data_IF_973511141827
#
_entry.id   IF_973511141827
#
_cell.length_a   1.000
_cell.length_b   1.000
_cell.length_c   1.000
_cell.angle_alpha   90.00
_cell.angle_beta   90.00
_cell.angle_gamma   90.00
#
_symmetry.space_group_name_H-M   'P 1'
#
loop_
_entity.id
_entity.type
_entity.pdbx_description
1 polymer ?
#
# COMPACT_ATOMS: atom_id res chain seq x y z
N UNK A 1 17.52 -0.35 23.12
CA UNK A 1 16.55 0.29 24.44
C UNK A 1 15.27 0.32 23.99
N UNK A 2 14.73 -0.49 24.90
CA UNK A 2 13.62 -1.01 24.97
C UNK A 2 12.93 -0.86 26.38
N UNK A 3 11.89 0.00 26.65
CA UNK A 3 11.05 0.32 27.71
C UNK A 3 10.23 1.54 28.29
N UNK A 4 9.78 2.40 27.18
CA UNK A 4 8.58 3.51 26.87
C UNK A 4 7.38 3.39 26.38
N UNK A 5 7.36 2.34 25.93
CA UNK A 5 5.67 2.07 25.22
C UNK A 5 4.32 1.46 26.02
N UNK A 6 4.93 1.26 27.81
CA UNK A 6 3.69 0.76 27.95
C UNK A 6 3.33 2.04 29.30
N UNK A 7 3.68 3.17 28.77
CA UNK A 7 3.33 4.18 29.72
C UNK A 7 1.86 5.25 29.12
N UNK A 8 1.35 5.04 28.43
CA UNK A 8 0.49 4.97 27.47
C UNK A 8 -1.56 4.34 27.93
N UNK A 9 -0.90 3.53 28.90
CA UNK A 9 -1.65 2.53 29.14
C UNK A 9 -1.97 1.44 30.46
N UNK A 10 -1.72 2.44 31.11
CA UNK A 10 -1.09 1.31 32.85
C UNK A 10 -1.40 0.46 33.23
N UNK A 11 -2.99 0.78 32.87
CA UNK A 11 -3.91 -0.86 33.08
C UNK A 11 -3.99 -1.72 32.11
N UNK A 12 -3.65 -1.50 31.69
CA UNK A 12 -3.44 -2.31 29.94
C UNK A 12 -5.01 -2.29 29.29
N UNK A 13 -5.57 -1.64 29.81
CA UNK A 13 -7.49 -1.16 29.79
C UNK A 13 -7.51 0.48 28.92
N UNK A 14 -8.20 0.19 28.00
CA UNK A 14 -8.83 2.05 27.26
C UNK A 14 -9.88 1.77 26.84
N UNK A 15 -10.73 2.51 27.11
CA UNK A 15 -12.35 3.15 27.02
C UNK A 15 -11.78 3.72 25.36
N UNK A 16 -12.74 3.77 24.66
CA UNK A 16 -12.75 4.64 23.29
C UNK A 16 -14.42 4.44 22.22
N UNK A 17 -14.70 5.89 22.83
CA UNK A 17 -16.35 5.82 22.32
C UNK A 17 -17.51 4.41 22.52
N UNK A 18 -17.29 4.14 24.12
CA UNK A 18 -18.10 3.26 24.36
C UNK A 18 -17.71 1.74 24.68
N UNK A 19 -16.25 1.44 23.70
CA UNK A 19 -16.02 0.47 23.32
C UNK A 19 -14.97 0.18 24.46
N UNK A 20 -15.21 -0.62 25.41
CA UNK A 20 -14.21 -1.27 26.51
C UNK A 20 -12.99 -2.29 26.04
N UNK A 21 -11.70 -2.28 25.87
CA UNK A 21 -11.02 -2.91 25.17
C UNK A 21 -9.37 -2.61 26.10
N UNK A 22 -9.06 -3.76 25.87
CA UNK A 22 -7.99 -4.63 26.31
C UNK A 22 -6.58 -4.22 25.41
N UNK A 23 -5.64 -4.10 25.78
CA UNK A 23 -4.45 -3.60 24.61
C UNK A 23 -3.72 -5.01 24.82
N UNK A 24 -3.27 -5.63 23.98
CA UNK A 24 -2.65 -7.13 23.68
C UNK A 24 -0.95 -6.76 23.77
N UNK A 25 -1.06 -6.49 22.57
CA UNK A 25 0.54 -6.60 22.42
C UNK A 25 0.68 -5.23 21.27
N UNK A 26 1.97 -4.71 21.15
CA UNK A 26 2.43 -3.44 20.24
C UNK A 26 2.27 -4.17 18.89
N UNK A 27 1.62 -3.38 17.84
CA UNK A 27 1.33 -4.16 15.89
C UNK A 27 2.61 -3.24 15.37
N UNK A 28 3.24 -1.94 15.82
CA UNK A 28 4.06 -1.13 15.79
C UNK A 28 4.26 0.35 16.26
N UNK A 29 4.88 1.00 15.77
CA UNK A 29 5.25 2.48 15.81
C UNK A 29 6.29 3.28 14.89
N UNK A 30 5.58 4.43 14.63
CA UNK A 30 6.08 5.44 13.97
C UNK A 30 5.99 7.12 14.48
N UNK A 31 6.35 7.43 13.18
CA UNK A 31 6.35 9.30 13.95
C UNK A 31 4.72 9.70 13.47
N UNK A 32 3.96 8.66 13.54
CA UNK A 32 2.40 9.58 13.70
C UNK A 32 1.58 8.57 14.93
N UNK A 33 2.26 8.34 15.64
CA UNK A 33 2.21 7.06 16.86
C UNK A 33 2.78 5.68 17.10
N UNK A 34 1.58 5.11 17.96
CA UNK A 34 1.87 3.58 18.46
C UNK A 34 0.49 2.60 18.16
N UNK A 35 0.77 1.81 17.49
CA UNK A 35 -0.20 1.38 16.69
C UNK A 35 -0.20 -0.47 18.13
N UNK A 36 -1.52 -0.72 18.36
CA UNK A 36 -1.55 -1.61 19.59
C UNK A 36 -3.18 -2.69 19.14
N UNK A 37 -2.68 -3.78 18.68
CA UNK A 37 -3.97 -4.79 18.98
C UNK A 37 -4.69 -5.09 20.21
N UNK A 38 -6.35 -4.84 20.38
CA UNK A 38 -7.05 -4.43 21.00
C UNK A 38 -7.81 -5.29 21.17
N UNK A 39 -8.05 -5.82 22.54
CA UNK A 39 -9.70 -6.90 21.97
C UNK A 39 -10.74 -6.55 22.40
N UNK A 40 -11.97 -6.32 22.25
CA UNK A 40 -13.06 -6.10 22.77
C UNK A 40 -13.29 -6.77 23.90
N UNK A 41 -13.83 -6.12 24.84
CA UNK A 41 -14.05 -6.88 26.20
C UNK A 41 -15.45 -7.34 26.55
N UNK A 42 -16.31 -6.56 25.99
CA UNK A 42 -17.74 -6.77 26.15
C UNK A 42 -18.49 -7.71 24.69
N UNK A 43 -17.79 -7.97 23.79
CA UNK A 43 -17.83 -8.72 22.76
C UNK A 43 -18.11 -10.20 22.81
N UNK A 44 -19.39 -10.91 22.39
CA UNK A 44 -19.76 -12.48 22.80
C UNK A 44 -18.92 -13.04 22.35
N UNK A 45 -18.08 -12.58 20.80
CA UNK A 45 -17.17 -13.49 20.04
C UNK A 45 -15.78 -12.57 20.24
N UNK A 46 -14.68 -13.08 20.28
CA UNK A 46 -14.05 -12.52 20.24
C UNK A 46 -13.61 -11.68 19.23
N UNK A 47 -13.26 -10.12 19.04
CA UNK A 47 -12.97 -9.42 18.01
C UNK A 47 -12.19 -8.39 18.51
N UNK A 48 -11.07 -8.59 17.80
CA UNK A 48 -9.51 -7.48 17.32
C UNK A 48 -9.93 -6.15 16.89
N UNK A 49 -9.11 -4.96 17.61
CA UNK A 49 -9.15 -4.02 16.43
C UNK A 49 -7.69 -3.75 16.81
N UNK A 50 -7.36 -2.84 15.79
CA UNK A 50 -6.05 -2.29 15.78
C UNK A 50 -6.26 -0.47 16.26
N UNK A 51 -5.69 -0.24 17.35
CA UNK A 51 -5.61 0.71 18.07
C UNK A 51 -4.42 1.61 17.99
N UNK A 52 -4.33 3.05 16.99
CA UNK A 52 -3.15 3.73 17.21
C UNK A 52 -3.47 4.91 18.17
N UNK A 53 -2.69 4.74 19.01
CA UNK A 53 -2.33 6.15 19.77
C UNK A 53 -1.04 7.30 19.08
N UNK A 54 -1.82 8.00 19.09
CA UNK A 54 -1.24 9.49 18.84
C UNK A 54 -0.59 10.65 19.58
N UNK A 55 0.45 10.95 20.40
CA UNK A 55 1.09 11.57 21.05
C UNK A 55 0.67 13.39 20.74
N UNK A 56 0.58 14.04 20.77
CA UNK A 56 -0.14 15.21 19.98
C UNK A 56 0.88 16.56 21.49
N UNK A 57 2.01 16.90 20.47
CA UNK A 57 2.74 17.52 21.49
C UNK A 57 2.92 19.24 21.36
N UNK A 58 1.53 19.47 20.42
CA UNK A 58 1.37 20.79 20.25
C UNK A 58 0.41 20.92 19.30
N UNK A 59 -0.57 22.06 19.38
CA UNK A 59 -1.52 22.22 18.56
C UNK A 59 -1.61 21.87 17.55
N UNK A 60 -0.83 21.59 16.17
CA UNK A 60 -0.60 21.59 15.12
C UNK A 60 -0.89 19.74 14.85
N UNK A 61 -0.13 19.05 16.15
CA UNK A 61 -0.17 17.58 15.86
C UNK A 61 -1.32 16.97 16.12
N UNK A 62 -2.27 17.99 17.06
CA UNK A 62 -3.42 17.71 17.28
C UNK A 62 -4.57 18.24 15.77
N UNK A 63 -4.73 18.73 15.27
CA UNK A 63 -4.69 19.50 14.03
C UNK A 63 -4.98 17.94 13.06
N UNK A 64 -3.40 17.46 12.93
CA UNK A 64 -3.09 16.45 12.14
C UNK A 64 -3.91 15.12 12.68
N UNK A 65 -3.85 15.04 13.93
CA UNK A 65 -4.61 13.31 14.27
C UNK A 65 -6.09 13.68 14.39
N UNK A 66 -6.58 14.76 14.41
CA UNK A 66 -8.30 15.03 13.94
C UNK A 66 -8.27 15.13 12.47
N UNK A 67 -7.82 15.67 11.88
CA UNK A 67 -7.73 15.50 10.20
C UNK A 67 -7.65 14.34 9.69
N UNK A 68 -7.06 13.13 10.53
CA UNK A 68 -6.72 11.69 10.07
C UNK A 68 -8.28 11.07 9.89
N UNK A 69 -8.67 11.39 11.77
CA UNK A 69 -9.86 10.62 12.07
C UNK A 69 -11.00 11.26 10.99
N UNK A 70 -10.91 12.57 10.73
CA UNK A 70 -12.20 13.48 9.65
C UNK A 70 -12.36 12.66 8.48
N UNK A 71 -10.90 12.28 7.77
CA UNK A 71 -10.50 11.78 6.58
C UNK A 71 -10.78 10.05 6.28
N UNK A 72 -11.09 9.47 7.48
CA UNK A 72 -11.44 8.11 7.63
C UNK A 72 -12.68 7.72 8.02
N UNK A 73 -13.30 8.82 8.84
CA UNK A 73 -14.80 8.66 8.72
C UNK A 73 -15.51 8.89 7.45
N UNK A 74 -15.20 9.83 6.24
CA UNK A 74 -15.82 9.97 5.30
C UNK A 74 -15.55 9.19 4.00
N UNK A 75 -14.84 8.00 4.48
CA UNK A 75 -14.41 6.87 3.22
C UNK A 75 -15.05 5.84 3.78
N UNK A 76 -15.53 5.07 2.87
CA UNK A 76 -16.14 3.77 2.98
C UNK A 76 -15.68 2.79 2.13
N UNK A 77 -14.69 2.13 1.85
CA UNK A 77 -15.13 0.98 0.33
C UNK A 77 -14.06 -0.29 1.25
N UNK A 78 -14.51 -1.32 0.03
CA UNK A 78 -14.48 -2.70 1.08
C UNK A 78 -12.54 -2.84 0.95
N UNK A 79 -11.62 -2.28 -0.09
CA UNK A 79 -10.20 -2.29 0.15
C UNK A 79 -9.64 -1.12 0.77
N UNK A 80 -10.04 -0.16 1.99
CA UNK A 80 -9.67 1.19 2.65
C UNK A 80 -10.03 0.82 4.16
N UNK A 81 -9.04 0.78 4.82
CA UNK A 81 -9.41 0.21 6.15
C UNK A 81 -10.30 0.76 6.97
N UNK A 82 -11.75 0.52 7.94
CA UNK A 82 -12.42 0.88 7.85
C UNK A 82 -12.03 1.62 9.56
N UNK A 83 -12.63 2.62 10.04
CA UNK A 83 -12.68 3.31 11.17
C UNK A 83 -14.00 2.53 11.82
N UNK A 84 -13.95 2.44 13.42
CA UNK A 84 -15.00 1.97 14.44
C UNK A 84 -14.67 2.90 14.94
N UNK A 85 -14.31 3.62 15.58
CA UNK A 85 -14.15 4.74 16.85
C UNK A 85 -13.09 5.89 16.54
N UNK A 86 -13.11 7.35 17.12
CA UNK A 86 -12.21 7.58 17.60
C UNK A 86 -12.44 8.17 19.19
N UNK A 87 -11.50 8.87 20.02
CA UNK A 87 -11.49 9.19 21.28
C UNK A 87 -10.15 10.19 21.44
N UNK A 88 -10.29 11.00 22.06
CA UNK A 88 -8.92 12.13 22.98
C UNK A 88 -8.82 11.91 24.41
N UNK A 89 -7.76 11.98 24.82
CA UNK A 89 -7.87 12.41 26.52
C UNK A 89 -6.46 13.01 26.69
N UNK A 90 -6.51 13.92 27.65
CA UNK A 90 -5.51 14.16 28.25
C UNK A 90 -4.52 13.22 29.18
N UNK A 91 -3.41 12.78 29.46
CA UNK A 91 -2.55 12.05 30.32
C UNK A 91 -2.53 12.61 31.94
N UNK A 92 -2.04 11.88 32.86
CA UNK A 92 -1.49 12.81 33.78
C UNK A 92 -0.49 13.75 33.70
N UNK A 93 0.08 13.80 33.37
CA UNK A 93 1.26 13.98 32.82
C UNK A 93 1.18 15.63 31.56
N UNK A 94 -0.36 16.19 31.22
CA UNK A 94 -0.42 17.13 30.19
C UNK A 94 -0.42 16.61 28.97
N UNK A 95 -0.10 15.06 28.54
CA UNK A 95 0.14 14.52 26.98
C UNK A 95 -1.11 14.66 26.35
N UNK A 96 -1.54 15.13 25.18
CA UNK A 96 -2.77 15.02 24.58
C UNK A 96 -2.77 14.18 23.63
N UNK A 97 -3.70 12.99 23.47
CA UNK A 97 -3.57 11.84 22.66
C UNK A 97 -4.95 11.84 21.86
N UNK A 98 -4.64 11.20 20.77
CA UNK A 98 -5.68 10.72 19.69
C UNK A 98 -6.09 9.43 19.54
N UNK A 99 -7.32 8.73 20.30
CA UNK A 99 -6.84 7.31 19.65
C UNK A 99 -8.12 7.30 18.54
N UNK A 100 -7.69 6.25 17.66
CA UNK A 100 -8.11 5.96 16.14
C UNK A 100 -7.97 4.36 16.46
N UNK A 101 -9.64 3.63 16.25
CA UNK A 101 -9.87 2.95 16.31
C UNK A 101 -10.17 1.93 15.07
N UNK A 102 -9.64 1.33 14.42
CA UNK A 102 -9.85 0.73 12.89
C UNK A 102 -10.25 -0.46 13.23
N UNK A 103 -10.55 -1.37 12.20
CA UNK A 103 -10.45 -2.83 11.88
C UNK A 103 -9.00 -3.51 12.27
N UNK A 104 -9.13 -5.09 12.46
CA UNK A 104 -7.47 -5.33 12.82
C UNK A 104 -7.18 -6.45 11.35
N UNK A 105 -6.31 -5.34 10.66
CA UNK A 105 -6.26 -6.75 9.45
C UNK A 105 -5.27 -7.80 10.27
N UNK A 106 -5.30 -9.02 9.94
CA UNK A 106 -4.69 -10.48 10.67
C UNK A 106 -3.78 -10.50 10.06
N UNK A 107 -3.50 -10.48 8.74
CA UNK A 107 -2.38 -11.01 7.65
C UNK A 107 -1.21 -9.84 7.52
N UNK A 108 -1.27 -9.15 8.19
CA UNK A 108 0.11 -8.27 8.40
C UNK A 108 -0.22 -7.27 7.12
N UNK A 109 0.92 -6.73 7.23
CA UNK A 109 1.51 -5.72 5.79
C UNK A 109 1.91 -7.05 4.55
N UNK A 110 1.64 -5.75 3.03
CA UNK A 110 2.32 -6.10 2.16
C UNK A 110 3.29 -6.13 1.82
N UNK A 111 4.53 -5.37 3.09
CA UNK A 111 5.88 -5.18 2.83
C UNK A 111 6.44 -6.49 3.35
N UNK A 112 5.57 -7.25 4.41
CA UNK A 112 6.00 -8.80 4.89
C UNK A 112 5.50 -10.18 3.77
N UNK A 113 4.84 -9.47 3.51
CA UNK A 113 3.84 -10.68 2.32
C UNK A 113 4.50 -10.36 0.94
N UNK A 114 4.96 -9.66 0.42
CA UNK A 114 5.80 -9.58 -1.02
C UNK A 114 7.46 -10.50 -1.21
N UNK A 115 7.37 -10.51 -0.26
CA UNK A 115 8.83 -11.75 -0.07
C UNK A 115 8.60 -13.05 -0.05
N UNK A 116 7.09 -14.09 0.04
CA UNK A 116 6.84 -15.39 -0.07
C UNK A 116 6.13 -15.62 -1.68
N UNK A 117 6.34 -16.28 -2.05
CA UNK A 117 5.50 -16.61 -3.46
C UNK A 117 3.66 -16.15 -3.48
N UNK A 118 3.72 -16.22 -4.43
CA UNK A 118 2.10 -16.12 -4.81
C UNK A 118 1.74 -15.94 -6.04
N UNK A 119 0.56 -17.00 -6.54
CA UNK A 119 -0.13 -17.15 -7.29
C UNK A 119 -0.16 -15.97 -8.60
N UNK A 120 -0.26 -16.01 -9.70
CA UNK A 120 -0.78 -14.75 -10.69
C UNK A 120 -2.10 -14.57 -10.25
N UNK A 121 -3.18 -15.13 -9.81
CA UNK A 121 -4.40 -14.60 -9.49
C UNK A 121 -4.56 -14.03 -8.66
N UNK A 122 -3.79 -13.97 -7.26
CA UNK A 122 -3.60 -13.15 -6.23
C UNK A 122 -3.03 -11.84 -6.44
N UNK A 123 -1.84 -12.34 -7.29
CA UNK A 123 -0.92 -11.12 -7.44
C UNK A 123 -1.87 -10.00 -8.60
N UNK A 124 -2.85 -10.71 -9.27
CA UNK A 124 -3.87 -9.37 -10.24
C UNK A 124 -5.22 -8.90 -9.52
N UNK A 125 -5.41 -9.93 -8.52
CA UNK A 125 -6.31 -9.34 -7.71
C UNK A 125 -5.75 -8.09 -6.44
N UNK A 126 -4.94 -8.30 -5.94
CA UNK A 126 -4.10 -6.97 -5.55
C UNK A 126 -3.71 -5.66 -5.94
N UNK A 127 -3.35 -5.72 -7.20
CA UNK A 127 -3.64 -5.02 -8.55
C UNK A 127 -4.82 -4.24 -8.44
N UNK A 128 -6.14 -5.15 -8.74
CA UNK A 128 -7.12 -4.64 -9.00
C UNK A 128 -7.39 -4.04 -7.93
N UNK A 129 -7.61 -4.44 -6.52
CA UNK A 129 -7.97 -4.04 -5.09
C UNK A 129 -7.48 -2.92 -4.67
N UNK A 130 -6.01 -2.33 -5.01
CA UNK A 130 -5.33 -1.15 -5.05
C UNK A 130 -5.64 -0.04 -5.91
N UNK A 131 -5.78 0.08 -7.21
CA UNK A 131 -6.32 0.53 -7.90
C UNK A 131 -7.85 1.01 -7.70
N UNK A 132 -8.55 0.56 -7.24
CA UNK A 132 -9.94 0.26 -7.19
C UNK A 132 -10.10 1.14 -5.63
N UNK A 133 -9.51 0.63 -4.69
CA UNK A 133 -8.96 1.79 -3.35
C UNK A 133 -8.87 3.72 -3.55
N UNK A 134 -7.82 3.43 -4.61
CA UNK A 134 -7.19 4.35 -4.93
C UNK A 134 -8.04 5.45 -5.86
N UNK A 135 -9.06 4.86 -6.80
CA UNK A 135 -9.97 5.46 -7.99
C UNK A 135 -11.11 5.59 -7.18
N UNK A 136 -11.27 5.20 -5.76
CA UNK A 136 -12.07 5.40 -4.87
C UNK A 136 -12.11 7.11 -4.20
N UNK A 137 -10.69 7.11 -3.65
CA UNK A 137 -10.12 7.90 -3.02
C UNK A 137 -10.09 9.63 -3.69
N UNK A 138 -9.75 9.23 -4.85
CA UNK A 138 -9.31 10.49 -5.73
C UNK A 138 -10.97 10.72 -6.14
N UNK A 139 -11.83 10.04 -6.40
CA UNK A 139 -13.27 10.68 -6.75
C UNK A 139 -13.97 10.75 -5.13
N UNK A 140 -13.63 10.77 -3.89
CA UNK A 140 -13.66 11.59 -3.16
C UNK A 140 -13.05 12.83 -2.68
N UNK A 141 -12.05 13.36 -3.40
CA UNK A 141 -11.23 14.04 -3.81
C UNK A 141 -9.93 14.14 -2.53
N UNK A 142 -9.51 13.00 -1.85
CA UNK A 142 -8.75 12.66 -1.13
C UNK A 142 -7.39 11.91 -1.80
N UNK A 143 -6.27 12.65 -1.23
CA UNK A 143 -5.00 12.43 -1.60
C UNK A 143 -4.09 11.30 -0.78
N UNK A 144 -3.44 10.67 -0.77
CA UNK A 144 -3.27 9.55 0.23
C UNK A 144 -1.83 9.99 0.85
N UNK A 145 -0.76 10.03 0.01
CA UNK A 145 0.49 11.18 0.07
C UNK A 145 1.11 10.16 1.00
N UNK A 146 1.08 8.71 1.00
CA UNK A 146 2.44 7.82 1.72
C UNK A 146 1.74 6.16 1.28
N UNK A 147 1.90 6.21 -0.31
CA UNK A 147 1.46 5.02 -0.77
C UNK A 147 2.83 3.84 -1.27
N UNK A 148 2.91 3.01 0.09
CA UNK A 148 4.28 2.02 -0.08
C UNK A 148 3.38 0.72 0.80
N UNK A 149 3.94 -0.38 0.38
CA UNK A 149 3.69 -2.05 1.28
C UNK A 149 3.61 -1.79 2.02
N UNK A 150 3.86 -1.06 3.51
CA UNK A 150 4.00 -1.03 4.72
C UNK A 150 2.74 -0.40 4.92
N UNK A 151 2.24 0.64 4.18
CA UNK A 151 0.62 0.84 4.85
C UNK A 151 -0.40 0.88 3.57
N UNK A 152 -0.33 -0.85 3.36
CA UNK A 152 -1.09 -1.83 2.52
C UNK A 152 -1.23 -3.05 3.81
N UNK A 153 -2.51 -3.19 4.19
CA UNK A 153 -3.03 -4.38 4.59
C UNK A 153 -3.26 -5.33 4.42
N UNK A 154 -3.15 -6.63 4.87
CA UNK A 154 -4.10 -8.27 4.83
C UNK A 154 -5.19 -8.31 5.50
N UNK A 155 -6.18 -8.47 5.02
CA UNK A 155 -7.35 -8.34 6.13
C UNK A 155 -6.95 -10.04 6.74
N UNK A 156 -6.76 -11.06 6.52
CA UNK A 156 -6.55 -12.36 7.01
C UNK A 156 -5.62 -13.15 5.88
N UNK A 157 -4.84 -14.63 7.05
CA UNK A 157 -4.00 -15.17 5.77
C UNK A 157 -4.55 -16.51 5.06
N UNK A 158 -5.66 -16.29 4.59
CA UNK A 158 -7.00 -17.15 3.64
C UNK A 158 -7.01 -16.20 2.42
N UNK A 159 -7.64 -15.03 3.07
CA UNK A 159 -8.19 -14.06 1.78
C UNK A 159 -7.45 -13.09 1.16
N UNK A 160 -6.25 -13.09 2.17
CA UNK A 160 -5.46 -11.71 2.01
C UNK A 160 -5.91 -10.59 0.91
N UNK A 161 -7.34 -10.03 1.52
CA UNK A 161 -7.93 -8.81 0.48
C UNK A 161 -6.91 -7.86 1.19
N UNK A 162 -6.20 -6.70 0.10
CA UNK A 162 -5.86 -6.12 0.75
C UNK A 162 -6.95 -4.93 0.76
N UNK A 163 -6.10 -3.74 2.16
CA UNK A 163 -7.09 -2.95 2.81
C UNK A 163 -5.50 -1.54 2.86
N UNK A 164 -6.04 -0.45 2.30
CA UNK A 164 -5.29 0.62 2.26
C UNK A 164 -5.52 1.26 3.77
N UNK A 165 -4.16 1.68 4.67
CA UNK A 165 -4.22 2.13 5.60
C UNK A 165 -3.60 2.82 5.59
N UNK A 166 -3.20 4.02 6.93
CA UNK A 166 -2.35 5.12 7.21
C UNK A 166 -2.81 6.13 6.66
N UNK A 167 -3.54 7.00 6.97
CA UNK A 167 -4.50 8.49 6.66
C UNK A 167 -3.35 9.76 7.02
N UNK A 168 -2.63 9.13 8.22
CA UNK A 168 -1.88 10.52 9.07
C UNK A 168 -1.06 11.20 7.89
N UNK A 169 -0.74 11.00 6.82
CA UNK A 169 -0.58 12.00 5.63
C UNK A 169 -1.55 12.79 4.74
N UNK A 170 -3.06 12.19 4.62
CA UNK A 170 -3.77 12.21 3.60
C UNK A 170 -4.52 13.55 3.83
N UNK A 171 -5.13 14.10 2.43
CA UNK A 171 -5.55 15.85 2.65
C UNK A 171 -6.86 15.71 1.18
N UNK A 172 -7.44 16.52 1.41
CA UNK A 172 -8.49 17.21 0.10
C UNK A 172 -7.44 17.84 -0.69
N UNK A 173 -7.90 17.68 -1.70
CA UNK A 173 -7.45 18.41 -3.62
C UNK A 173 -7.56 19.69 -2.79
N UNK A 174 -8.47 20.37 -2.50
CA UNK A 174 -9.15 21.80 -2.35
C UNK A 174 -8.09 22.81 -1.11
N UNK A 175 -7.42 21.88 -0.59
CA UNK A 175 -6.40 22.27 0.60
C UNK A 175 -5.17 22.23 0.04
N UNK A 176 -4.84 21.30 -0.83
CA UNK A 176 -3.66 21.50 -1.89
C UNK A 176 -3.49 22.66 -2.65
N UNK A 177 -4.51 23.24 -3.53
CA UNK A 177 -5.13 24.18 -4.09
C UNK A 177 -4.81 25.46 -3.72
N UNK A 178 -5.28 25.49 -2.42
CA UNK A 178 -4.80 26.93 -1.70
C UNK A 178 -3.65 27.16 -1.46
N UNK A 179 -3.04 26.07 -0.92
CA UNK A 179 -1.41 26.34 -0.93
C UNK A 179 -0.50 26.10 -1.68
N UNK A 180 -0.72 27.04 -2.54
CA UNK A 180 0.62 28.03 -3.13
C UNK A 180 1.64 28.35 -1.73
N UNK A 181 1.72 27.52 -0.72
CA UNK A 181 2.33 28.44 0.21
C UNK A 181 4.08 28.17 -0.24
N UNK A 182 4.75 29.34 -0.01
CA UNK A 182 6.11 29.26 -0.11
C UNK A 182 6.86 28.15 0.57
N UNK A 183 7.92 27.43 0.11
CA UNK A 183 8.59 26.32 0.45
C UNK A 183 8.86 26.00 2.19
N UNK A 184 7.89 26.43 2.60
CA UNK A 184 8.17 26.47 3.86
C UNK A 184 7.69 24.37 4.53
N UNK A 185 7.56 23.65 3.02
CA UNK A 185 6.77 22.42 3.33
C UNK A 185 8.48 21.83 3.04
N UNK A 186 9.40 22.57 3.11
CA UNK A 186 11.04 21.71 3.46
C UNK A 186 10.47 20.78 4.41
N UNK A 187 9.50 20.76 5.77
CA UNK A 187 9.35 19.78 6.67
C UNK A 187 8.52 18.26 6.04
N UNK A 188 7.91 18.13 4.95
CA UNK A 188 8.03 16.54 4.29
C UNK A 188 8.65 16.06 3.94
N UNK A 189 9.26 16.99 2.93
CA UNK A 189 10.45 16.26 1.70
C UNK A 189 12.11 16.09 2.79
N UNK A 190 12.02 16.95 3.65
CA UNK A 190 13.12 16.78 4.67
C UNK A 190 12.58 15.70 6.36
N UNK A 191 11.35 15.65 6.41
CA UNK A 191 10.31 14.57 7.29
C UNK A 191 11.26 13.11 6.52
N UNK A 192 10.79 13.32 5.87
CA UNK A 192 10.93 11.69 4.94
C UNK A 192 12.75 11.98 4.63
N UNK A 193 13.29 12.72 4.60
CA UNK A 193 14.72 12.55 4.44
C UNK A 193 15.36 12.38 5.62
N UNK A 194 15.37 12.54 6.94
CA UNK A 194 15.26 12.17 7.95
C UNK A 194 14.63 10.96 8.97
N UNK A 195 13.71 10.51 8.43
CA UNK A 195 13.29 9.54 9.00
C UNK A 195 13.91 8.22 8.52
N UNK A 196 14.84 8.12 7.38
CA UNK A 196 15.82 7.05 7.43
C UNK A 196 15.24 5.84 6.89
N UNK A 197 13.73 5.84 7.02
CA UNK A 197 12.53 4.77 6.87
C UNK A 197 12.19 4.71 5.57
N UNK A 198 12.95 4.50 4.69
CA UNK A 198 12.38 4.37 3.27
C UNK A 198 11.18 5.26 2.45
N UNK A 199 10.41 5.68 2.89
CA UNK A 199 9.18 6.60 2.39
C UNK A 199 10.13 7.35 1.08
N UNK A 200 10.94 7.80 0.84
CA UNK A 200 11.53 8.90 -0.32
C UNK A 200 11.53 7.50 -1.49
N UNK A 201 11.72 6.38 -1.60
CA UNK A 201 11.72 5.47 -2.34
C UNK A 201 10.27 5.18 -3.39
N UNK A 202 8.94 5.81 -2.71
CA UNK A 202 7.72 5.48 -3.37
C UNK A 202 7.66 6.62 -3.85
N UNK A 203 7.98 8.04 -3.67
CA UNK A 203 7.52 9.47 -3.13
C UNK A 203 7.85 10.10 -5.13
N UNK A 204 6.83 10.71 -5.88
CA UNK A 204 6.85 10.78 -7.03
C UNK A 204 7.85 12.33 -6.88
N UNK A 205 9.06 12.83 -8.40
CA UNK A 205 9.31 13.88 -8.31
C UNK A 205 9.42 14.99 -8.29
N UNK A 206 7.94 15.51 -8.25
CA UNK A 206 7.66 16.57 -8.28
C UNK A 206 7.25 17.10 -6.65
N UNK A 207 7.43 15.80 -6.13
CA UNK A 207 7.15 16.05 -4.16
C UNK A 207 8.78 16.86 -3.53
N UNK A 208 9.42 16.49 -4.05
CA UNK A 208 10.78 16.92 -4.08
C UNK A 208 10.73 18.45 -4.44
N UNK A 209 10.17 18.98 -4.88
CA UNK A 209 10.11 20.70 -5.35
C UNK A 209 8.99 21.50 -4.60
N UNK A 210 8.42 20.68 -3.61
CA UNK A 210 7.10 20.99 -3.26
C UNK A 210 6.04 21.19 -3.71
N UNK A 211 6.05 20.46 -4.96
CA UNK A 211 4.24 20.28 -5.69
C UNK A 211 3.88 18.74 -5.54
N UNK A 212 2.62 19.08 -4.89
CA UNK A 212 1.94 17.92 -4.30
C UNK A 212 0.58 17.98 -5.10
N UNK A 213 -0.07 16.87 -6.02
CA UNK A 213 -1.09 16.76 -6.69
C UNK A 213 -1.39 15.06 -6.80
N UNK A 214 -2.51 15.11 -6.96
CA UNK A 214 -3.46 13.33 -6.80
C UNK A 214 -2.47 12.87 -7.71
N UNK A 215 -1.91 13.03 -8.57
CA UNK A 215 -0.34 12.47 -9.88
C UNK A 215 0.40 12.15 -8.93
N UNK A 216 0.84 12.59 -8.11
CA UNK A 216 1.76 12.14 -6.94
C UNK A 216 1.75 10.74 -6.34
N UNK A 217 0.57 10.29 -5.93
CA UNK A 217 -0.24 8.71 -5.75
C UNK A 217 -0.42 8.06 -6.76
N UNK A 218 -0.63 8.68 -7.97
CA UNK A 218 -0.37 7.68 -9.69
C UNK A 218 1.34 7.24 -9.37
N UNK A 219 1.99 8.12 -9.41
CA UNK A 219 3.51 7.62 -9.17
C UNK A 219 3.84 6.45 -8.46
N UNK A 220 3.30 6.95 -7.51
CA UNK A 220 3.56 5.83 -6.11
C UNK A 220 3.15 4.72 -6.29
N UNK A 221 2.07 4.53 -6.77
CA UNK A 221 0.91 3.21 -7.05
C UNK A 221 1.70 2.39 -8.38
N UNK A 222 2.50 3.32 -8.98
CA UNK A 222 2.97 2.42 -10.50
C UNK A 222 4.55 2.04 -9.82
N UNK A 223 5.36 2.28 -8.85
CA UNK A 223 6.38 1.83 -8.05
C UNK A 223 5.51 0.54 -7.08
N UNK A 224 4.66 0.39 -6.55
CA UNK A 224 3.87 -0.51 -5.81
C UNK A 224 3.91 -1.40 -6.43
N UNK A 225 2.90 -1.27 -7.72
CA UNK A 225 2.63 -2.34 -8.83
C UNK A 225 4.11 -3.17 -9.27
N UNK A 226 4.69 -2.32 -9.57
CA UNK A 226 6.20 -3.04 -10.09
C UNK A 226 6.71 -3.67 -8.76
N UNK A 227 6.57 -3.43 -7.91
CA UNK A 227 7.24 -4.11 -6.32
C UNK A 227 6.52 -5.13 -5.96
N UNK A 228 5.08 -5.01 -6.82
CA UNK A 228 4.20 -6.90 -6.43
C UNK A 228 4.08 -7.63 -7.71
N UNK A 229 4.58 -7.15 -8.67
CA UNK A 229 4.47 -8.15 -9.82
C UNK A 229 6.39 -8.22 -10.28
N UNK A 230 7.30 -7.60 -9.53
CA UNK A 230 9.10 -8.52 -9.37
C UNK A 230 8.92 -9.00 -8.22
N UNK A 231 8.57 -8.29 -7.32
CA UNK A 231 8.81 -8.96 -6.00
C UNK A 231 10.19 -9.38 -5.64
N UNK A 232 11.45 -8.76 -6.38
CA UNK A 232 13.12 -8.85 -5.85
C UNK A 232 13.17 -7.87 -4.98
N UNK A 233 14.06 -8.07 -4.24
CA UNK A 233 14.37 -6.80 -3.16
C UNK A 233 15.93 -6.93 -2.79
N UNK A 234 16.37 -6.27 -2.35
CA UNK A 234 17.60 -5.73 -1.39
C UNK A 234 17.91 -5.72 -0.15
N UNK A 235 18.92 -5.41 1.24
CA UNK A 235 18.85 -5.38 1.98
C UNK A 235 19.76 -4.21 1.97
N UNK A 236 19.42 -2.90 2.85
CA UNK A 236 20.14 -1.92 3.09
C UNK A 236 19.67 -1.50 4.51
N UNK A 237 20.74 -1.25 5.10
CA UNK A 237 20.56 -0.98 6.89
C UNK A 237 19.31 -1.91 7.40
N UNK A 238 19.36 -3.07 7.11
CA UNK A 238 18.29 -3.90 7.78
C UNK A 238 16.98 -3.81 7.37
N UNK A 239 17.12 -2.99 6.68
CA UNK A 239 15.71 -2.42 5.87
C UNK A 239 15.41 -3.32 4.45
N UNK A 240 14.56 -3.72 3.98
CA UNK A 240 13.77 -4.51 2.75
C UNK A 240 13.80 -3.18 1.58
N UNK A 241 14.22 -3.59 0.69
CA UNK A 241 14.22 -2.63 -0.65
C UNK A 241 13.94 -2.61 -1.85
N UNK A 242 12.78 -2.55 -2.27
CA UNK A 242 12.35 -3.29 -3.50
C UNK A 242 12.76 -2.43 -4.77
N UNK A 243 13.20 -3.59 -5.30
CA UNK A 243 13.51 -3.44 -6.68
C UNK A 243 12.51 -2.52 -7.87
N UNK A 244 12.58 -1.17 -7.96
CA UNK A 244 11.78 -0.55 -8.79
C UNK A 244 11.41 0.50 -7.95
N UNK A 245 11.37 0.58 -6.93
CA UNK A 245 11.87 1.77 -6.15
C UNK A 245 12.87 2.54 -5.58
N UNK A 246 13.80 2.00 -6.10
CA UNK A 246 15.45 2.70 -6.57
C UNK A 246 15.74 2.48 -7.20
N UNK A 247 16.94 3.41 -7.57
CA UNK A 247 17.70 3.36 -8.33
C UNK A 247 19.68 3.21 -8.20
N UNK A 248 20.36 2.25 -8.94
CA UNK A 248 21.33 2.53 -8.16
C UNK A 248 22.55 3.80 -9.39
N UNK A 249 23.02 4.61 -8.36
CA UNK A 249 23.81 5.26 -9.05
C UNK A 249 25.34 5.56 -8.47
N UNK A 250 26.09 5.47 -9.32
CA UNK A 250 27.43 5.54 -9.46
C UNK A 250 27.88 4.56 -8.58
N UNK A 251 28.11 2.91 -8.55
CA UNK A 251 28.18 2.32 -8.02
C UNK A 251 27.52 1.40 -6.88
N UNK A 252 27.49 1.26 -5.80
CA UNK A 252 26.62 0.85 -4.58
C UNK A 252 25.08 1.55 -4.10
N UNK A 253 25.41 3.03 -4.43
CA UNK A 253 24.78 3.98 -3.69
C UNK A 253 23.40 3.73 -4.43
N UNK A 254 22.12 3.12 -3.27
CA UNK A 254 20.36 3.20 -3.84
C UNK A 254 20.10 4.70 -3.71
N UNK A 255 19.15 5.27 -4.29
CA UNK A 255 18.45 6.24 -3.83
C UNK A 255 17.16 6.11 -4.78
N UNK A 256 16.11 6.56 -3.90
CA UNK A 256 14.72 6.62 -4.51
C UNK A 256 14.48 6.60 -5.97
N UNK A 257 13.70 6.31 -7.10
CA UNK A 257 13.54 6.27 -8.52
C UNK A 257 12.68 7.62 -8.62
N UNK A 258 11.84 8.52 -7.59
CA UNK A 258 11.41 9.83 -7.71
C UNK A 258 12.42 11.09 -7.48
N UNK A 259 13.35 11.03 -6.67
CA UNK A 259 14.62 11.07 -6.20
C UNK A 259 15.57 11.61 -7.24
N UNK A 260 15.71 10.70 -7.97
CA UNK A 260 16.64 10.21 -9.00
C UNK A 260 16.72 11.23 -10.16
N UNK A 261 14.99 10.78 -10.33
CA UNK A 261 14.59 11.19 -11.49
C UNK A 261 14.58 13.02 -11.36
N UNK A 262 13.81 13.51 -10.16
CA UNK A 262 14.34 14.71 -9.93
C UNK A 262 15.55 15.77 -9.78
N UNK A 263 16.72 14.99 -9.75
CA UNK A 263 18.16 15.38 -9.28
C UNK A 263 18.58 15.13 -10.57
N UNK A 264 18.69 13.75 -11.54
CA UNK A 264 19.57 13.63 -12.82
C UNK A 264 18.75 13.58 -14.05
N UNK A 265 17.23 14.08 -13.61
CA UNK A 265 16.10 14.22 -15.15
C UNK A 265 15.47 12.92 -15.65
N UNK A 266 14.50 13.08 -16.43
CA UNK A 266 13.35 12.13 -17.14
C UNK A 266 14.22 10.87 -17.47
N UNK A 267 15.32 10.89 -17.90
CA UNK A 267 15.78 9.76 -18.83
C UNK A 267 16.70 8.55 -17.90
N UNK A 268 16.36 8.52 -16.14
CA UNK A 268 16.84 7.92 -15.31
C UNK A 268 16.17 6.78 -15.37
N UNK A 269 14.59 7.44 -15.70
CA UNK A 269 13.58 6.27 -16.19
C UNK A 269 13.91 5.09 -17.36
N UNK A 270 15.11 5.43 -17.77
CA UNK A 270 15.66 4.11 -18.88
C UNK A 270 16.03 3.29 -18.11
N UNK A 271 16.62 3.68 -17.57
CA UNK A 271 18.06 3.04 -16.74
C UNK A 271 17.40 2.25 -15.88
N UNK A 272 16.01 2.52 -15.21
CA UNK A 272 14.93 1.59 -14.66
C UNK A 272 14.62 0.81 -15.59
N UNK A 273 13.97 0.98 -16.57
CA UNK A 273 13.79 -0.22 -17.47
C UNK A 273 14.46 -0.95 -18.22
N UNK A 274 15.54 -0.97 -17.85
CA UNK A 274 16.62 -2.15 -18.36
C UNK A 274 16.65 -2.92 -17.65
N UNK A 275 16.78 -2.84 -16.37
CA UNK A 275 16.52 -3.90 -15.20
C UNK A 275 15.87 -4.55 -13.61
N UNK A 276 14.05 -3.54 -13.72
CA UNK A 276 13.55 -4.10 -12.74
C UNK A 276 12.04 -3.63 -13.52
N UNK A 277 11.73 -3.63 -14.77
CA UNK A 277 10.99 -3.47 -15.27
C UNK A 277 10.52 -5.06 -15.83
N UNK A 278 9.18 -5.19 -15.35
CA UNK A 278 8.87 -6.69 -16.66
C UNK A 278 9.10 -6.86 -18.13
N UNK A 279 9.73 -8.14 -18.73
CA UNK A 279 10.09 -8.23 -19.58
C UNK A 279 8.87 -8.72 -19.89
N UNK A 280 7.41 -7.72 -20.44
CA UNK A 280 6.17 -8.41 -20.53
C UNK A 280 5.22 -7.76 -21.72
N UNK A 281 4.79 -8.72 -22.70
CA UNK A 281 3.91 -8.57 -23.75
C UNK A 281 1.61 -8.13 -23.24
N UNK A 282 2.22 -8.20 -21.51
CA UNK A 282 0.87 -8.24 -21.07
C UNK A 282 -0.16 -6.99 -20.86
N UNK A 283 0.52 -5.80 -20.99
CA UNK A 283 0.40 -4.79 -20.60
C UNK A 283 0.65 -3.89 -19.39
N UNK A 284 0.58 -4.29 -18.50
CA UNK A 284 1.45 -3.88 -17.12
C UNK A 284 2.48 -3.00 -17.62
N UNK A 285 3.49 -3.37 -17.99
CA UNK A 285 4.99 -2.59 -18.68
C UNK A 285 4.14 -1.47 -18.90
N UNK A 286 3.50 -1.11 -20.13
CA UNK A 286 2.75 0.15 -20.68
C UNK A 286 1.97 0.96 -19.68
N UNK A 287 1.48 0.30 -18.38
CA UNK A 287 0.89 0.86 -17.78
C UNK A 287 1.82 1.31 -16.42
N UNK A 288 2.65 0.52 -16.19
CA UNK A 288 3.98 0.92 -15.43
C UNK A 288 4.18 2.40 -15.56
N UNK A 289 4.98 2.19 -16.97
CA UNK A 289 5.42 3.48 -17.47
C UNK A 289 5.07 4.98 -17.64
N UNK A 290 3.69 4.66 -18.02
CA UNK A 290 2.83 5.75 -17.98
C UNK A 290 2.29 6.22 -16.49
N UNK A 291 2.41 5.54 -15.45
CA UNK A 291 1.94 5.83 -14.16
C UNK A 291 3.33 6.61 -13.52
N UNK A 292 4.76 6.18 -13.98
CA UNK A 292 6.19 7.06 -13.72
C UNK A 292 6.02 7.99 -14.49
N UNK A 293 5.36 8.89 -15.38
CA UNK A 293 5.53 9.29 -16.34
C UNK A 293 6.43 10.61 -15.30
N UNK A 294 7.74 11.31 -16.00
CA UNK A 294 7.90 12.25 -14.98
C UNK A 294 7.33 13.85 -15.07
N UNK A 295 6.38 13.62 -16.18
CA UNK A 295 5.80 14.92 -15.79
C UNK A 295 4.00 14.40 -15.65
N UNK A 296 4.15 14.78 -14.21
CA UNK A 296 3.05 14.92 -13.41
C UNK A 296 1.63 14.75 -14.58
N UNK A 297 1.10 16.22 -14.90
CA UNK A 297 -0.20 15.81 -15.94
C UNK A 297 -0.37 14.53 -17.17
N UNK A 298 0.70 13.94 -17.38
CA UNK A 298 0.83 12.95 -18.28
C UNK A 298 0.34 11.83 -17.81
N UNK A 299 0.89 11.50 -16.59
CA UNK A 299 0.10 10.16 -15.81
C UNK A 299 -1.16 10.35 -15.97
N UNK A 300 -1.83 8.72 -16.10
CA UNK A 300 -3.51 8.84 -16.03
C UNK A 300 -4.11 8.71 -14.66
N UNK A 301 -5.25 9.01 -14.84
CA UNK A 301 -6.42 9.25 -13.65
C UNK A 301 -6.53 7.46 -12.81
N UNK A 302 -6.67 7.88 -11.55
CA UNK A 302 -6.79 6.45 -11.02
C UNK A 302 -7.32 5.93 -11.07
N UNK A 303 -9.00 6.58 -11.63
CA UNK A 303 -10.00 5.65 -12.54
C UNK A 303 -9.41 4.64 -13.59
N UNK A 304 -8.92 5.77 -14.93
CA UNK A 304 -8.02 5.08 -15.80
C UNK A 304 -7.22 3.90 -15.42
N UNK A 305 -6.66 3.86 -14.15
CA UNK A 305 -5.40 2.73 -14.37
C UNK A 305 -6.62 1.99 -13.49
N UNK A 306 -7.17 2.21 -12.89
CA UNK A 306 -7.86 1.08 -12.23
C UNK A 306 -8.95 -0.19 -14.00
N UNK A 307 -9.52 0.76 -14.52
CA UNK A 307 -10.07 -0.09 -15.55
C UNK A 307 -9.13 -0.27 -16.42
N UNK A 308 -8.11 0.27 -16.60
CA UNK A 308 -6.64 -0.90 -17.38
C UNK A 308 -6.35 -1.83 -17.01
N UNK A 309 -6.23 -1.98 -15.52
CA UNK A 309 -5.88 -3.35 -14.60
C UNK A 309 -7.03 -4.83 -14.80
N UNK A 310 -8.01 -4.13 -14.85
CA UNK A 310 -9.13 -4.80 -14.94
C UNK A 310 -9.51 -5.29 -16.80
N UNK A 311 -8.71 -4.32 -17.58
CA UNK A 311 -9.01 -5.23 -18.63
C UNK A 311 -7.68 -6.01 -19.34
N UNK A 312 -6.80 -5.92 -18.36
CA UNK A 312 -5.29 -6.98 -18.49
C UNK A 312 -5.49 -8.10 -17.59
N UNK A 313 -6.23 -8.04 -16.49
CA UNK A 313 -6.80 -8.72 -15.65
C UNK A 313 -7.63 -9.94 -16.04
N UNK A 314 -8.34 -9.58 -17.38
CA UNK A 314 -9.54 -10.20 -17.71
C UNK A 314 -8.97 -10.73 -18.80
N UNK A 315 -8.40 -10.44 -19.86
CA UNK A 315 -7.47 -10.74 -21.03
C UNK A 315 -6.84 -12.10 -20.32
N UNK A 316 -5.78 -12.19 -19.39
CA UNK A 316 -4.88 -12.75 -18.61
C UNK A 316 -5.91 -14.49 -18.18
N UNK A 317 -6.88 -13.86 -17.36
CA UNK A 317 -8.02 -15.01 -17.19
C UNK A 317 -8.49 -15.67 -18.46
N UNK A 318 -8.78 -15.02 -19.81
CA UNK A 318 -9.41 -16.00 -20.61
C UNK A 318 -8.08 -16.76 -21.43
N UNK A 319 -7.07 -16.33 -21.10
CA UNK A 319 -6.22 -17.05 -22.13
C UNK A 319 -5.76 -18.14 -21.14
N UNK A 320 -5.95 -18.04 -19.57
CA UNK A 320 -5.81 -19.29 -18.58
C UNK A 320 -6.94 -20.31 -19.12
N UNK A 321 -8.18 -19.91 -19.08
CA UNK A 321 -9.36 -20.48 -19.44
C UNK A 321 -9.28 -21.48 -20.94
N UNK A 322 -9.13 -20.63 -21.91
CA UNK A 322 -7.96 -21.13 -23.18
C UNK A 322 -6.71 -22.22 -23.49
N UNK A 323 -5.99 -22.37 -22.30
CA UNK A 323 -4.94 -22.91 -21.88
C UNK A 323 -5.62 -24.32 -21.37
N UNK A 324 -6.80 -24.48 -20.64
CA UNK A 324 -7.12 -25.37 -19.72
C UNK A 324 -8.23 -26.57 -20.82
N UNK A 325 -8.64 -25.31 -21.65
CA UNK A 325 -9.61 -26.12 -22.33
C UNK A 325 -8.78 -27.00 -23.44
N UNK A 326 -7.73 -26.53 -23.72
CA UNK A 326 -6.39 -27.22 -25.14
C UNK A 326 -6.02 -28.29 -24.42
N UNK A 327 -5.80 -28.62 -23.19
CA UNK A 327 -5.21 -29.06 -22.28
C UNK A 327 -6.36 -30.43 -21.92
N UNK A 328 -7.59 -29.99 -21.73
CA UNK A 328 -8.68 -30.96 -21.48
C UNK A 328 -9.01 -31.53 -22.93
N UNK A 329 -9.30 -31.01 -23.91
CA UNK A 329 -9.17 -31.49 -25.23
C UNK A 329 -8.54 -32.45 -25.84
N UNK A 330 -6.75 -32.36 -25.44
CA UNK A 330 -5.37 -33.00 -25.87
C UNK A 330 -5.80 -34.26 -24.90
N UNK A 331 -5.64 -34.17 -23.88
CA UNK A 331 -6.01 -35.38 -22.57
C UNK A 331 -7.12 -36.55 -22.98
N UNK A 332 -8.40 -36.23 -23.45
CA UNK A 332 -9.58 -36.72 -24.19
C UNK A 332 -9.23 -37.67 -25.06
N UNK A 333 -8.40 -36.87 -26.29
CA UNK A 333 -7.50 -37.22 -27.62
C UNK A 333 -6.72 -38.54 -27.20
N UNK A 334 -6.09 -38.25 -26.32
CA UNK A 334 -4.74 -39.49 -26.00
C UNK A 334 -5.79 -40.36 -25.05
N UNK A 335 -6.98 -40.24 -24.55
CA UNK A 335 -7.59 -41.01 -23.84
C UNK A 335 -8.01 -42.18 -24.63
N UNK A 336 -8.58 -41.56 -25.98
CA UNK A 336 -9.76 -42.16 -27.02
C UNK A 336 -8.31 -42.88 -27.74
N UNK A 337 -7.05 -42.09 -28.31
CA UNK A 337 -6.33 -42.91 -28.98
C UNK A 337 -5.90 -44.58 -28.06
N UNK A 338 -5.43 -44.22 -27.04
CA UNK A 338 -5.17 -45.52 -26.39
C UNK A 338 -5.86 -46.87 -25.98
N UNK A 339 -7.41 -46.43 -25.69
CA UNK A 339 -8.60 -47.05 -25.93
C UNK A 339 -8.53 -47.89 -27.46
N UNK A 340 -8.60 -47.33 -28.50
CA UNK A 340 -8.42 -47.54 -29.51
C UNK A 340 -7.21 -48.73 -30.19
N UNK A 341 -6.32 -48.45 -29.45
CA UNK A 341 -4.79 -49.59 -29.70
C UNK A 341 -5.27 -50.69 -28.80
N UNK A 342 -5.79 -50.61 -27.65
CA UNK A 342 -6.08 -51.58 -27.06
C UNK A 342 -7.28 -52.82 -27.85
N UNK A 343 -8.69 -51.74 -28.52
CA UNK A 343 -9.35 -52.65 -28.81
C UNK A 343 -8.67 -53.71 -30.24
N UNK A 344 -7.32 -52.88 -30.99
CA UNK A 344 -6.96 -53.66 -31.91
C UNK A 344 -5.52 -54.86 -31.28
N UNK A 345 -4.96 -54.84 -30.67
CA UNK A 345 -4.20 -56.18 -29.90
C UNK A 345 -4.97 -57.12 -29.31
N UNK A 346 -6.52 -57.73 -29.12
CA UNK A 346 -6.85 -58.65 -29.08
C UNK A 346 -7.64 -59.63 -29.87
N UNK A 347 -7.32 -58.91 -31.16
CA UNK A 347 -7.67 -59.71 -32.23
C UNK A 347 -6.46 -60.28 -33.00
N UNK A 348 -5.76 -61.36 -32.23
CA UNK A 348 -4.55 -61.99 -33.07
C UNK A 348 -4.33 -63.75 -32.25
#
# INVERSE_FOLDING_TARGET
>A
MSSNTVASFPTGQVLVEGIELEIQRQLGSGAFGVVFKARDLLASDPVCYALKDVVCLNPLSIGKAISEVETLRRVNHDFIVKIIAADQFEDSRGGFHVLILTEYCSGGTLNDRLSQPSSEEKTLKWLSQMASALSYLHSCQIVHRDLKPDNVLLTDSLREDLKLGDFGLAREFLALKIVDLPCSNRGLAQYYMRSGTGPAHWMAPEVFSCHYTEKADIFSLGVLFNAILVRDFAFSNNEKRWYGAFVKVSGEVKIGLGYAMAVLGPATIAEFTHGYLLNEENGFRSLILDTLNYVPHERPRAEEVYYRIEEIATSIRLQWSDEENLHTKRSKRGKVRRSRIRDNCSIS
#
